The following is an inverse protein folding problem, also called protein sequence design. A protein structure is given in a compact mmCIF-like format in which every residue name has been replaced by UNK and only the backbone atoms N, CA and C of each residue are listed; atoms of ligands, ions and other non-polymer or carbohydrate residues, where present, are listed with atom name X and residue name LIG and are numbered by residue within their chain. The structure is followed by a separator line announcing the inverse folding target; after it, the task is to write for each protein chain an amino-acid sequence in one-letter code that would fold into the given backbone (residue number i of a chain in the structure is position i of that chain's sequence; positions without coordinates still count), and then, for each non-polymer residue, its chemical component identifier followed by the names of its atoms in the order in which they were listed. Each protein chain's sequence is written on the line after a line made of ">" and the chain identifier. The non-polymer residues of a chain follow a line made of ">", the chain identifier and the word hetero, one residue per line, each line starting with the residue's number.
data_IF_240344596871
#
_entry.id   IF_240344596871
#
_cell.length_a   1.000
_cell.length_b   1.000
_cell.length_c   1.000
_cell.angle_alpha   90.00
_cell.angle_beta   90.00
_cell.angle_gamma   90.00
#
_symmetry.space_group_name_H-M   'P 1'
#
loop_
_entity.id
_entity.type
_entity.pdbx_description
1 polymer ?
#
# COMPACT_ATOMS: atom_id res chain seq x y z
N UNK A 1 -4.82 14.77 7.25
CA UNK A 1 -3.90 13.98 6.24
C UNK A 1 -4.23 13.51 4.79
N UNK A 2 -3.65 13.53 3.94
CA UNK A 2 -3.61 13.21 2.25
C UNK A 2 -2.76 12.39 1.55
N UNK A 3 -2.93 11.16 1.01
CA UNK A 3 -2.60 10.39 0.52
C UNK A 3 -2.66 10.40 -0.89
N UNK A 4 -2.02 10.61 -1.49
CA UNK A 4 -1.75 10.57 -3.27
C UNK A 4 -0.54 9.56 -4.37
N UNK A 5 -1.20 8.98 -5.31
CA UNK A 5 0.02 8.45 -6.02
C UNK A 5 0.27 9.19 -7.32
N UNK A 6 1.61 9.06 -7.80
CA UNK A 6 1.96 9.87 -9.37
C UNK A 6 1.81 8.84 -9.93
N UNK A 7 1.40 7.46 -9.84
CA UNK A 7 1.76 6.14 -10.48
C UNK A 7 -0.27 5.10 -10.79
N UNK A 8 -0.80 6.24 -10.08
CA UNK A 8 -2.60 6.28 -10.96
C UNK A 8 -3.69 6.96 -9.81
N UNK A 9 -5.09 6.69 -10.26
CA UNK A 9 -5.71 7.58 -9.70
C UNK A 9 -6.67 6.48 -7.99
N UNK A 10 -6.40 7.05 -7.38
CA UNK A 10 -7.10 6.21 -5.90
C UNK A 10 -8.35 5.15 -6.75
N UNK A 11 -9.12 4.10 -6.64
CA UNK A 11 -9.91 3.67 -7.21
C UNK A 11 -9.99 2.74 -8.43
N UNK A 12 -9.32 3.52 -9.00
CA UNK A 12 -9.01 2.99 -10.67
C UNK A 12 -8.03 1.55 -10.50
N UNK A 13 -8.22 1.19 -12.38
CA UNK A 13 -7.48 0.21 -12.32
C UNK A 13 -6.27 0.36 -11.89
N UNK A 14 -5.55 -0.51 -11.71
CA UNK A 14 -3.72 -0.20 -11.19
C UNK A 14 -3.60 -0.60 -12.62
N UNK A 15 -2.06 -0.19 -12.83
CA UNK A 15 -1.54 -0.46 -14.50
C UNK A 15 -0.54 -1.44 -14.32
N UNK A 16 -0.45 -2.60 -15.30
CA UNK A 16 0.03 -3.50 -15.53
C UNK A 16 1.69 -3.56 -14.69
N UNK A 17 2.07 -2.69 -14.78
CA UNK A 17 3.48 -2.26 -13.81
C UNK A 17 3.80 -2.69 -12.65
N UNK A 18 2.40 -2.21 -11.92
CA UNK A 18 2.55 -2.52 -10.19
C UNK A 18 1.15 -3.53 -10.50
N UNK A 19 0.65 -4.70 -11.26
CA UNK A 19 -0.20 -5.71 -11.00
C UNK A 19 1.04 -6.87 -10.90
N UNK A 20 0.26 -7.99 -10.92
CA UNK A 20 0.63 -9.48 -11.55
C UNK A 20 0.12 -9.96 -12.24
N UNK A 21 0.32 -10.15 -13.25
CA UNK A 21 0.05 -10.62 -14.68
C UNK A 21 -0.11 -12.06 -14.83
N UNK A 22 -1.15 -12.58 -15.59
CA UNK A 22 -1.11 -13.54 -16.47
C UNK A 22 -0.21 -13.57 -17.35
N UNK A 23 0.77 -14.85 -17.03
CA UNK A 23 1.14 -15.63 -18.77
C UNK A 23 0.34 -15.53 -19.40
N UNK A 24 1.08 -16.07 -21.08
CA UNK A 24 0.42 -16.77 -22.46
C UNK A 24 0.13 -17.99 -21.98
N UNK A 25 1.08 -19.20 -20.58
CA UNK A 25 0.73 -20.09 -20.46
C UNK A 25 -0.36 -20.24 -19.20
N UNK A 26 -0.78 -19.39 -18.53
CA UNK A 26 -1.91 -19.36 -17.57
C UNK A 26 -1.33 -19.43 -16.51
N UNK A 27 -0.04 -19.29 -15.95
CA UNK A 27 0.50 -19.14 -14.47
C UNK A 27 0.41 -17.68 -14.64
N UNK A 28 0.95 -17.18 -13.26
CA UNK A 28 0.84 -15.38 -12.63
C UNK A 28 2.33 -15.25 -13.21
N UNK A 29 2.91 -14.43 -14.02
CA UNK A 29 3.92 -13.89 -13.76
C UNK A 29 3.89 -12.14 -13.07
N UNK A 30 4.43 -12.29 -12.33
CA UNK A 30 5.24 -10.20 -11.53
C UNK A 30 5.48 -9.97 -13.04
N UNK A 31 5.15 -9.10 -13.38
CA UNK A 31 5.51 -8.43 -14.99
C UNK A 31 6.53 -7.11 -14.00
N UNK A 32 7.08 -5.92 -13.48
CA UNK A 32 7.67 -5.56 -13.02
C UNK A 32 7.22 -5.59 -11.52
N UNK A 33 6.58 -5.42 -11.27
CA UNK A 33 5.64 -6.01 -9.42
C UNK A 33 6.12 -5.02 -8.79
N UNK A 34 6.27 -3.49 -9.44
CA UNK A 34 6.43 -2.62 -8.61
C UNK A 34 5.68 -1.56 -7.39
N UNK A 35 6.88 -1.12 -6.43
CA UNK A 35 5.47 -0.26 -5.50
C UNK A 35 5.22 0.91 -6.41
N UNK A 36 3.66 1.19 -6.46
CA UNK A 36 3.48 2.59 -6.86
C UNK A 36 4.12 3.80 -5.62
N UNK A 37 4.05 4.69 -7.02
CA UNK A 37 4.87 6.30 -5.95
C UNK A 37 3.58 6.36 -4.89
N UNK A 38 4.08 7.08 -3.74
CA UNK A 38 3.00 7.31 -2.55
C UNK A 38 3.64 8.74 -1.91
N UNK A 39 3.06 9.75 -2.09
CA UNK A 39 3.36 10.80 -1.70
C UNK A 39 1.87 10.96 -0.76
N UNK A 40 2.58 11.98 0.42
CA UNK A 40 1.38 12.65 1.97
C UNK A 40 1.94 13.55 2.21
N UNK A 41 0.74 14.49 2.13
CA UNK A 41 0.40 15.48 3.29
C UNK A 41 1.08 15.63 4.59
N UNK A 42 1.95 16.66 5.05
CA UNK A 42 2.67 16.58 6.19
C UNK A 42 1.15 16.54 7.19
N UNK A 43 1.15 15.69 8.45
CA UNK A 43 0.73 15.81 9.63
C UNK A 43 0.12 17.15 10.10
N UNK A 44 -1.48 17.31 10.83
CA UNK A 44 -1.91 18.33 10.80
C UNK A 44 -1.05 19.25 12.17
N UNK A 45 -0.22 18.27 12.82
CA UNK A 45 0.70 18.86 14.13
C UNK A 45 2.60 19.39 13.69
N UNK A 46 2.22 19.16 11.93
CA UNK A 46 3.93 19.99 11.45
C UNK A 46 4.83 19.02 11.52
N UNK A 47 4.82 17.64 12.10
CA UNK A 47 6.00 17.50 12.26
C UNK A 47 5.88 15.90 11.75
N UNK A 48 7.22 15.72 10.91
CA UNK A 48 7.60 14.48 10.29
C UNK A 48 7.83 13.29 10.59
N UNK A 49 6.68 12.42 11.12
CA UNK A 49 7.04 11.49 11.73
C UNK A 49 6.76 10.18 10.92
N UNK A 50 7.56 9.19 11.06
CA UNK A 50 8.07 8.01 10.71
C UNK A 50 6.48 7.63 9.72
N UNK A 51 6.68 7.38 8.31
CA UNK A 51 5.67 6.57 7.85
C UNK A 51 5.52 5.40 7.94
N UNK A 52 4.52 4.30 7.69
CA UNK A 52 4.62 3.22 7.53
C UNK A 52 3.63 2.82 6.58
N UNK A 53 3.98 2.28 5.17
CA UNK A 53 3.56 2.01 4.64
C UNK A 53 3.07 0.44 4.70
N UNK A 54 1.79 0.19 4.45
CA UNK A 54 1.05 -1.45 4.47
C UNK A 54 0.73 -1.49 3.37
N UNK A 55 1.35 -2.39 1.89
CA UNK A 55 0.80 -3.08 1.15
C UNK A 55 -0.41 -4.51 1.67
N UNK A 56 -1.18 -4.41 1.32
CA UNK A 56 -2.53 -5.25 1.63
C UNK A 56 -3.13 -5.39 0.12
N UNK A 57 -3.26 -6.99 -0.17
CA UNK A 57 -3.92 -7.71 -1.24
C UNK A 57 -5.57 -8.15 -0.40
N UNK A 58 -6.61 -7.74 -0.87
CA UNK A 58 -7.42 -8.05 -0.09
C UNK A 58 -8.49 -9.07 -0.90
N UNK A 59 -8.27 -10.39 -1.51
CA UNK A 59 -8.37 -11.46 -2.24
C UNK A 59 -8.79 -10.56 -3.92
N UNK A 60 -7.39 -11.36 -4.56
CA UNK A 60 -7.80 -11.62 -6.36
C UNK A 60 -8.12 -10.26 -7.04
N UNK A 61 -8.59 -9.17 -6.78
CA UNK A 61 -9.27 -8.32 -7.75
C UNK A 61 -8.92 -6.74 -7.67
N UNK A 62 -8.71 -6.68 -6.02
CA UNK A 62 -8.39 -5.45 -5.32
C UNK A 62 -6.40 -4.97 -4.43
N UNK A 63 -6.27 -4.54 -5.25
CA UNK A 63 -4.99 -4.36 -4.34
C UNK A 63 -5.20 -2.96 -3.31
N UNK A 64 -4.55 -2.79 -2.25
CA UNK A 64 -4.72 -1.36 -1.68
C UNK A 64 -3.64 -1.33 -0.86
N UNK A 65 -2.44 -0.35 -0.89
CA UNK A 65 -1.85 0.43 0.13
C UNK A 65 -2.22 1.52 1.24
N UNK A 66 -1.62 0.87 2.30
CA UNK A 66 -2.11 2.17 3.31
C UNK A 66 -0.91 2.71 3.89
N UNK A 67 -1.08 4.17 4.17
CA UNK A 67 0.05 4.74 4.98
C UNK A 67 -0.80 5.33 6.36
N UNK A 68 0.51 4.80 7.27
CA UNK A 68 -0.03 5.47 8.47
C UNK A 68 1.10 6.91 9.08
N UNK A 69 0.88 7.94 9.85
CA UNK A 69 1.47 8.96 10.20
C UNK A 69 1.46 8.66 11.42
N UNK A 70 2.84 8.32 12.33
CA UNK A 70 2.87 7.51 13.71
C UNK A 70 3.35 9.17 14.33
N UNK A 71 2.59 9.26 15.91
CA UNK A 71 3.25 10.37 16.44
C UNK A 71 4.71 9.78 17.51
N UNK A 72 5.34 8.97 16.59
CA UNK A 72 6.40 8.49 17.70
C UNK A 72 7.36 8.52 16.09
N UNK A 73 8.79 8.73 16.76
CA UNK A 73 9.88 8.79 16.32
C UNK A 73 10.51 7.49 15.35
N UNK A 74 10.10 6.21 16.31
CA UNK A 74 10.61 5.09 15.72
C UNK A 74 9.79 3.94 16.23
N UNK A 75 9.08 2.89 15.31
CA UNK A 75 7.96 2.02 16.04
C UNK A 75 8.75 0.72 16.77
N UNK A 76 8.34 0.39 17.73
CA UNK A 76 8.73 -0.36 18.89
C UNK A 76 8.58 -1.78 18.54
N UNK A 77 9.16 -2.06 17.68
CA UNK A 77 9.15 -2.98 16.45
C UNK A 77 11.17 -3.48 16.49
N UNK A 78 11.55 -4.74 16.26
CA UNK A 78 12.68 -5.01 16.28
C UNK A 78 13.11 -6.23 15.71
N UNK A 79 14.25 -6.38 15.01
CA UNK A 79 14.42 -8.27 14.48
C UNK A 79 13.22 -8.27 13.23
N UNK A 80 12.86 -9.99 13.22
CA UNK A 80 11.91 -10.12 12.08
C UNK A 80 10.23 -10.28 12.79
N UNK A 81 9.24 -9.53 12.32
CA UNK A 81 8.02 -9.21 13.08
C UNK A 81 6.98 -9.78 11.70
N UNK A 82 5.69 -10.06 11.84
CA UNK A 82 4.73 -9.91 11.05
C UNK A 82 4.01 -8.87 10.86
N UNK A 83 3.74 -8.89 9.41
CA UNK A 83 3.00 -7.44 9.51
C UNK A 83 1.58 -7.41 10.55
N UNK A 84 1.07 -7.95 11.42
CA UNK A 84 0.10 -8.16 12.27
C UNK A 84 0.90 -7.18 13.53
N UNK A 85 2.06 -7.83 14.07
CA UNK A 85 2.64 -7.45 14.98
C UNK A 85 3.08 -5.87 14.98
N UNK A 86 3.52 -5.65 13.70
CA UNK A 86 3.50 -4.19 13.26
C UNK A 86 2.50 -3.43 13.67
N UNK A 87 1.28 -4.16 12.82
CA UNK A 87 -0.24 -2.95 12.92
C UNK A 87 -0.30 -2.96 14.32
N UNK A 88 -0.47 -3.73 15.58
CA UNK A 88 -0.67 -3.96 16.60
C UNK A 88 0.21 -2.85 17.54
N UNK A 89 1.55 -2.63 16.67
CA UNK A 89 2.55 -1.79 17.61
C UNK A 89 2.49 -0.23 16.93
N UNK A 90 1.87 -0.22 16.19
CA UNK A 90 1.62 1.42 15.36
C UNK A 90 0.25 1.85 15.74
N UNK A 91 -1.03 1.41 15.97
CA UNK A 91 -2.35 1.23 16.18
C UNK A 91 -2.34 2.45 17.19
N UNK A 92 -1.68 2.29 18.64
CA UNK A 92 -1.71 3.27 19.69
C UNK A 92 -1.12 4.90 19.26
N UNK A 93 -0.53 5.00 18.09
CA UNK A 93 0.63 6.03 17.98
C UNK A 93 0.27 6.74 16.71
N UNK A 94 -1.44 6.05 15.86
CA UNK A 94 -1.29 6.50 14.70
C UNK A 94 -1.91 8.07 14.60
N UNK A 95 -1.42 9.09 13.95
CA UNK A 95 -2.41 10.42 13.97
C UNK A 95 -2.98 11.05 13.06
N UNK A 96 -2.54 10.18 11.73
CA UNK A 96 -3.56 10.11 10.89
C UNK A 96 -3.29 9.20 9.99
N UNK A 97 -4.38 8.70 9.35
CA UNK A 97 -4.40 6.82 8.25
C UNK A 97 -4.77 7.49 6.71
N UNK A 98 -4.13 7.27 5.64
CA UNK A 98 -4.75 7.41 4.14
C UNK A 98 -4.52 5.87 4.07
N UNK A 99 -5.64 5.78 2.54
CA UNK A 99 -5.40 4.59 1.67
C UNK A 99 -5.95 4.75 0.56
N UNK A 100 -4.62 4.06 -0.35
CA UNK A 100 -4.78 4.16 -1.79
C UNK A 100 -4.73 2.77 -2.20
N UNK A 101 -5.82 2.60 -2.99
CA UNK A 101 -6.29 1.46 -3.51
C UNK A 101 -6.93 1.32 -5.08
N UNK A 102 -6.34 0.17 -6.01
CA UNK A 102 -6.53 -0.14 -7.23
C UNK A 102 -7.02 -1.58 -6.86
N UNK A 103 -7.81 -1.81 -8.47
CA UNK A 103 -8.22 -2.96 -9.22
C UNK A 103 -7.12 -3.28 -9.97
N UNK A 104 -6.54 -4.79 -9.73
CA UNK A 104 -6.13 -5.70 -11.20
C UNK A 104 -6.77 -7.27 -10.85
N UNK A 105 -6.75 -7.88 -12.01
CA UNK A 105 -7.40 -8.82 -12.27
C UNK A 105 -6.23 -9.70 -13.33
N UNK A 106 -6.31 -11.02 -12.55
CA UNK A 106 -5.88 -11.78 -13.47
C UNK A 106 -6.52 -12.95 -14.64
N UNK A 107 -8.15 -12.42 -14.73
CA UNK A 107 -9.30 -13.01 -15.55
C UNK A 107 -8.92 -12.32 -16.38
N UNK A 108 -7.82 -12.94 -17.77
CA UNK A 108 -7.95 -12.08 -18.94
C UNK A 108 -9.02 -11.82 -19.67
N UNK A 109 -10.59 -12.11 -19.38
CA UNK A 109 -11.68 -12.01 -20.17
C UNK A 109 -12.34 -10.81 -19.14
N UNK A 110 -11.48 -10.20 -18.55
CA UNK A 110 -11.51 -8.95 -17.67
C UNK A 110 -10.69 -7.39 -17.46
N UNK A 111 -9.79 -7.92 -18.79
CA UNK A 111 -8.83 -7.08 -19.28
C UNK A 111 -8.92 -6.53 -20.21
#
# INVERSE_FOLDING_TARGET
>A
MRLWSDSGVNGERTPACFAAQPTADGETAFADNLTPHLARSPTADGKPGPAVEMAGARRARRGSNAVDALGIARVPVEGRFSGAQMREAICPHILAEATHSGTCTLNRRLL
#
